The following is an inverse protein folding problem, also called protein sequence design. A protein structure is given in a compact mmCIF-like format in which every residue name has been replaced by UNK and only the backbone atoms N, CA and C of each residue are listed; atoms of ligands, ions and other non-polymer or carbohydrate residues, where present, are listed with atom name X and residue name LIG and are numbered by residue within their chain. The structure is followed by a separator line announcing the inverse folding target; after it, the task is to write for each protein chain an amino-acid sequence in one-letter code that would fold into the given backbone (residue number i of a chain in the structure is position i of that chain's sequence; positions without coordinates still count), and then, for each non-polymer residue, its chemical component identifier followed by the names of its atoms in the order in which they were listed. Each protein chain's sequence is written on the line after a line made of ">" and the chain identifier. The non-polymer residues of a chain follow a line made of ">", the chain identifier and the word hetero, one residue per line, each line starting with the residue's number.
data_IF_935528982649
#
_entry.id   IF_935528982649
#
_cell.length_a   1.000
_cell.length_b   1.000
_cell.length_c   1.000
_cell.angle_alpha   90.00
_cell.angle_beta   90.00
_cell.angle_gamma   90.00
#
_symmetry.space_group_name_H-M   'P 1'
#
loop_
_entity.id
_entity.type
_entity.pdbx_description
1 polymer ?
#
# COMPACT_ATOMS: atom_id res chain seq x y z
N UNK A 1 11.33 8.01 -9.00
CA UNK A 1 9.65 8.39 -8.23
C UNK A 1 8.79 8.21 -9.08
N UNK A 2 7.61 7.33 -8.38
CA UNK A 2 6.48 7.22 -9.16
C UNK A 2 4.95 7.39 -8.23
N UNK A 3 4.65 8.39 -9.05
CA UNK A 3 2.92 9.06 -8.38
C UNK A 3 2.08 8.07 -8.80
N UNK A 4 1.68 7.66 -7.67
CA UNK A 4 0.12 6.36 -8.63
C UNK A 4 -0.79 7.11 -7.80
N UNK A 5 -1.91 7.13 -8.50
CA UNK A 5 -3.27 7.06 -8.18
C UNK A 5 -4.19 5.48 -8.85
N UNK A 6 -4.78 5.20 -7.93
CA UNK A 6 -5.23 4.01 -7.86
C UNK A 6 -6.33 4.05 -6.32
N UNK A 7 -7.75 3.33 -7.07
CA UNK A 7 -8.72 3.00 -6.59
C UNK A 7 -8.66 2.78 -4.54
N UNK A 8 -9.04 3.11 -3.87
CA UNK A 8 -9.18 2.39 -2.35
C UNK A 8 -10.32 1.86 -2.34
N UNK A 9 -10.67 1.18 -1.18
CA UNK A 9 -11.66 0.08 -0.45
C UNK A 9 -11.55 0.42 1.33
N UNK A 10 -12.55 0.88 1.85
CA UNK A 10 -12.84 0.91 3.23
C UNK A 10 -13.27 -0.42 3.79
N UNK A 11 -12.72 -1.15 4.95
CA UNK A 11 -13.63 -1.79 5.61
C UNK A 11 -13.88 -1.63 6.65
N UNK A 12 -14.88 -1.30 6.99
CA UNK A 12 -15.37 -0.97 8.47
C UNK A 12 -15.06 -2.08 9.51
N UNK A 13 -15.08 -1.82 10.84
CA UNK A 13 -14.50 -3.22 11.76
C UNK A 13 -16.13 -3.48 11.95
N UNK A 14 -16.01 -5.10 12.20
CA UNK A 14 -17.19 -6.04 11.93
C UNK A 14 -17.50 -6.13 10.60
N UNK A 15 -17.79 -5.50 9.52
CA UNK A 15 -18.37 -5.39 8.35
C UNK A 15 -17.60 -6.68 7.53
N UNK A 16 -18.58 -7.27 6.54
CA UNK A 16 -17.86 -8.70 5.94
C UNK A 16 -17.29 -8.14 4.53
N UNK A 17 -17.83 -6.79 4.37
CA UNK A 17 -17.28 -6.02 2.40
C UNK A 17 -16.92 -5.11 2.92
N UNK A 18 -16.12 -4.53 1.43
CA UNK A 18 -15.40 -3.38 1.84
C UNK A 18 -16.19 -2.22 0.94
N UNK A 19 -16.22 -1.05 1.39
CA UNK A 19 -16.53 -0.15 0.28
C UNK A 19 -15.85 0.29 -0.34
N UNK A 20 -16.15 0.74 -1.75
CA UNK A 20 -15.09 1.74 -2.52
C UNK A 20 -14.76 3.06 -2.17
N UNK A 21 -13.65 3.88 -1.94
CA UNK A 21 -13.31 4.99 -1.57
C UNK A 21 -13.50 6.30 -2.17
N UNK A 22 -12.96 5.84 -3.74
CA UNK A 22 -12.62 6.60 -4.94
C UNK A 22 -11.01 6.46 -4.89
N UNK A 23 -10.47 7.12 -5.76
CA UNK A 23 -8.85 7.46 -5.68
C UNK A 23 -7.89 7.69 -4.49
N UNK A 24 -7.15 6.96 -4.15
CA UNK A 24 -5.95 7.34 -3.34
C UNK A 24 -4.46 7.61 -4.11
N UNK A 25 -4.27 9.09 -3.39
CA UNK A 25 -2.68 9.41 -4.75
C UNK A 25 -1.76 8.91 -3.53
N UNK A 26 -0.87 8.43 -4.09
CA UNK A 26 0.68 8.63 -3.05
C UNK A 26 1.90 8.27 -4.13
N UNK A 27 2.52 9.04 -3.05
CA UNK A 27 4.09 8.90 -3.95
C UNK A 27 5.31 7.95 -2.97
N UNK A 28 5.67 6.90 -4.49
CA UNK A 28 6.88 6.09 -3.81
C UNK A 28 7.90 6.65 -4.11
N UNK A 29 8.66 6.97 -3.18
CA UNK A 29 10.37 7.53 -3.57
C UNK A 29 11.15 6.18 -3.48
N UNK A 30 12.45 7.02 -3.79
CA UNK A 30 13.37 5.98 -4.30
C UNK A 30 13.58 4.88 -2.95
N UNK A 31 13.89 5.31 -1.31
CA UNK A 31 13.87 4.48 -0.45
C UNK A 31 13.05 3.42 -0.41
N UNK A 32 11.59 3.81 -0.49
CA UNK A 32 10.47 3.11 -0.20
C UNK A 32 10.40 1.95 -1.59
N UNK A 33 10.71 2.82 -3.02
CA UNK A 33 10.81 1.74 -4.04
C UNK A 33 11.79 0.36 -3.89
N UNK A 34 12.92 0.42 -3.24
CA UNK A 34 14.18 -0.31 -2.73
C UNK A 34 13.50 -1.00 -1.73
N UNK A 35 13.03 -0.39 -0.73
CA UNK A 35 11.94 -1.87 0.31
C UNK A 35 11.21 -2.36 -0.57
N UNK A 36 10.66 -1.93 -1.66
CA UNK A 36 9.68 -3.01 -2.00
C UNK A 36 10.72 -3.89 -3.42
N UNK A 37 11.76 -3.69 -3.24
CA UNK A 37 12.13 -4.50 -4.42
C UNK A 37 12.76 -5.59 -3.28
N UNK A 38 13.28 -5.27 -1.72
CA UNK A 38 13.97 -5.98 -1.07
C UNK A 38 13.19 -6.93 -0.97
N UNK A 39 11.84 -6.43 -0.26
CA UNK A 39 10.76 -7.16 0.14
C UNK A 39 9.95 -8.78 -0.95
N UNK A 40 10.63 -8.05 -2.29
CA UNK A 40 10.31 -8.80 -3.10
C UNK A 40 11.01 -10.12 -3.41
N UNK A 41 12.48 -10.02 -3.69
CA UNK A 41 13.64 -10.69 -3.13
C UNK A 41 13.68 -11.96 -2.43
N UNK A 42 12.99 -11.00 -0.93
CA UNK A 42 12.69 -11.69 0.11
C UNK A 42 11.91 -12.79 0.15
N UNK A 43 10.55 -12.46 -0.13
CA UNK A 43 9.57 -13.89 -0.32
C UNK A 43 9.58 -14.74 -1.64
N UNK A 44 10.37 -14.35 -2.46
CA UNK A 44 10.81 -15.01 -3.69
C UNK A 44 11.87 -16.31 -3.01
N UNK A 45 13.18 -15.74 -2.20
CA UNK A 45 13.91 -16.69 -1.62
C UNK A 45 13.08 -17.77 -0.24
N UNK A 46 12.27 -16.93 0.26
CA UNK A 46 11.92 -17.82 1.43
C UNK A 46 10.46 -18.42 1.11
N UNK A 47 9.84 -18.02 0.35
CA UNK A 47 8.35 -18.23 0.25
C UNK A 47 7.63 -18.18 1.10
N UNK A 48 7.92 -17.31 1.90
CA UNK A 48 7.32 -16.57 2.80
C UNK A 48 5.66 -15.68 1.97
N UNK A 49 4.38 -15.95 2.49
CA UNK A 49 3.33 -15.42 1.85
C UNK A 49 3.40 -13.85 1.48
N UNK A 50 4.04 -13.16 2.52
CA UNK A 50 3.79 -11.85 2.53
C UNK A 50 4.92 -10.85 3.25
N UNK A 51 4.62 -9.81 2.73
CA UNK A 51 5.75 -8.85 3.78
C UNK A 51 5.22 -7.72 3.94
N UNK A 52 5.38 -6.98 5.01
CA UNK A 52 5.11 -5.15 5.65
C UNK A 52 5.92 -4.39 5.20
N UNK A 53 6.24 -3.84 4.71
CA UNK A 53 7.05 -2.49 4.32
C UNK A 53 6.85 -1.06 5.08
N UNK A 54 7.39 -0.82 5.95
CA UNK A 54 7.20 0.66 6.56
C UNK A 54 6.86 1.86 5.81
N UNK A 55 6.10 2.30 5.80
CA UNK A 55 6.42 4.30 4.90
C UNK A 55 6.94 5.01 5.67
N UNK A 56 7.51 6.01 5.48
CA UNK A 56 7.54 6.97 5.64
C UNK A 56 6.55 8.36 5.63
N UNK A 57 5.43 8.43 6.68
CA UNK A 57 4.15 9.11 6.28
C UNK A 57 4.65 11.16 6.07
N UNK A 58 5.91 11.18 6.62
CA UNK A 58 6.23 12.50 6.02
C UNK A 58 7.04 12.69 4.31
N UNK A 59 7.25 11.66 3.43
CA UNK A 59 7.55 11.30 2.05
C UNK A 59 6.88 10.54 1.49
N UNK A 60 5.80 9.79 2.36
CA UNK A 60 4.57 9.42 1.08
C UNK A 60 3.23 10.33 0.40
N UNK A 61 3.85 11.65 1.08
CA UNK A 61 2.82 12.44 -0.18
C UNK A 61 1.13 11.82 0.18
N UNK A 62 0.95 10.96 0.96
CA UNK A 62 -0.82 10.22 1.00
C UNK A 62 -2.15 11.71 0.96
N UNK A 63 -2.31 11.73 -0.06
CA UNK A 63 -4.00 12.11 -0.82
C UNK A 63 -4.75 11.09 -0.53
N UNK A 64 -6.18 11.20 0.41
CA UNK A 64 -6.92 10.23 0.53
C UNK A 64 -8.04 11.31 0.14
N UNK A 65 -9.79 10.75 0.01
CA UNK A 65 -10.52 11.31 -0.62
C UNK A 65 -11.10 11.68 1.12
N UNK A 66 -11.97 12.72 0.79
CA UNK A 66 -12.54 13.38 2.37
C UNK A 66 -13.39 12.52 2.85
N UNK A 67 -13.32 12.31 4.35
CA UNK A 67 -13.42 11.69 5.26
C UNK A 67 -12.78 10.11 5.71
N UNK A 68 -11.67 10.15 5.02
CA UNK A 68 -11.07 8.63 5.01
C UNK A 68 -9.56 8.94 5.44
N UNK A 69 -9.50 9.89 5.80
CA UNK A 69 -7.88 9.83 6.78
C UNK A 69 -7.66 10.64 8.14
N UNK A 70 -6.77 10.91 8.72
CA UNK A 70 -5.52 10.66 8.82
C UNK A 70 -5.62 8.81 8.76
N UNK A 71 -4.30 8.65 8.03
CA UNK A 71 -4.19 6.75 8.61
C UNK A 71 -3.12 6.91 9.92
N UNK A 72 -3.56 5.91 10.60
CA UNK A 72 -2.48 5.61 11.88
C UNK A 72 -1.17 4.71 11.82
N UNK A 73 -1.06 3.72 11.20
CA UNK A 73 0.09 2.78 10.81
C UNK A 73 -0.31 2.21 9.50
N UNK A 74 -0.06 3.22 8.12
CA UNK A 74 0.15 2.69 7.05
C UNK A 74 1.14 2.17 6.67
N UNK A 75 1.44 1.28 5.78
CA UNK A 75 2.22 0.24 5.39
C UNK A 75 1.94 0.33 3.92
N UNK A 76 3.20 -0.50 3.57
CA UNK A 76 3.11 -1.23 1.67
C UNK A 76 3.20 -2.74 2.27
N UNK A 77 2.03 -3.75 2.20
CA UNK A 77 1.76 -4.86 1.92
C UNK A 77 2.18 -5.47 0.39
N UNK A 78 3.60 -6.32 0.65
CA UNK A 78 3.81 -6.80 -0.43
C UNK A 78 3.96 -8.44 -0.47
N UNK A 79 3.76 -9.01 -1.60
CA UNK A 79 3.62 -10.43 -2.15
C UNK A 79 3.91 -10.58 -3.66
N UNK A 80 3.75 -12.04 -3.51
CA UNK A 80 4.03 -12.65 -4.68
C UNK A 80 2.94 -12.86 -5.32
N UNK A 81 2.57 -12.69 -6.77
CA UNK A 81 1.16 -13.57 -7.27
C UNK A 81 1.59 -13.93 -8.61
N UNK A 82 1.63 -14.79 -9.37
CA UNK A 82 2.03 -15.20 -10.58
C UNK A 82 3.41 -14.75 -10.81
N UNK A 83 4.54 -14.99 -9.99
CA UNK A 83 5.69 -14.99 -10.02
C UNK A 83 6.63 -14.01 -10.00
N UNK A 84 5.71 -12.59 -9.66
CA UNK A 84 5.98 -11.21 -9.88
C UNK A 84 5.10 -10.70 -8.18
N UNK A 85 6.04 -9.82 -7.85
CA UNK A 85 6.06 -8.43 -6.69
C UNK A 85 4.60 -7.92 -6.96
N UNK A 86 3.96 -8.04 -6.04
CA UNK A 86 3.11 -7.25 -6.27
C UNK A 86 3.03 -6.49 -4.33
N UNK A 87 2.37 -5.21 -4.46
CA UNK A 87 2.05 -4.57 -3.67
C UNK A 87 0.74 -3.51 -3.44
N UNK A 88 0.17 -3.12 -2.22
CA UNK A 88 -1.03 -2.10 -1.94
C UNK A 88 -0.50 -1.56 -0.62
N UNK A 89 -1.12 -0.38 -0.76
CA UNK A 89 -1.34 0.59 0.10
C UNK A 89 -2.50 0.28 1.50
N UNK A 90 -1.99 -0.59 2.48
CA UNK A 90 -2.70 -0.91 4.06
C UNK A 90 -2.26 -0.05 4.97
N UNK A 91 -3.67 0.55 5.61
CA UNK A 91 -3.30 1.70 7.16
C UNK A 91 -4.91 1.43 7.64
N UNK A 92 -4.82 1.90 8.75
CA UNK A 92 -6.26 1.80 9.33
C UNK A 92 -6.40 3.31 9.84
N UNK A 93 -7.78 4.37 9.32
CA UNK A 93 -8.34 5.20 10.01
C UNK A 93 -8.02 5.54 11.18
N UNK A 94 -7.39 6.41 11.39
CA UNK A 94 -7.58 7.35 12.59
C UNK A 94 -8.20 7.49 14.16
N UNK A 95 -9.77 7.68 12.99
CA UNK A 95 -10.45 7.99 13.37
C UNK A 95 -11.57 7.29 14.15
N UNK A 96 -11.68 5.83 13.85
CA UNK A 96 -12.19 4.57 13.73
C UNK A 96 -11.93 3.46 13.60
N UNK A 97 -10.74 3.07 13.30
CA UNK A 97 -9.68 1.82 13.31
C UNK A 97 -10.05 1.17 12.17
N UNK A 98 -10.55 1.58 10.97
CA UNK A 98 -11.40 1.07 9.81
C UNK A 98 -9.89 0.98 9.24
N UNK A 99 -9.75 -0.59 8.18
CA UNK A 99 -8.85 -0.76 7.21
C UNK A 99 -9.02 -0.08 6.13
N UNK A 100 -8.42 0.73 5.66
CA UNK A 100 -8.14 1.61 4.34
C UNK A 100 -7.28 0.71 3.35
N UNK A 101 -7.38 0.73 2.11
CA UNK A 101 -6.20 -0.45 1.13
C UNK A 101 -6.12 0.09 -0.61
N UNK A 102 -5.40 0.40 -0.87
CA UNK A 102 -5.53 0.04 -2.14
C UNK A 102 -5.91 -0.99 -3.26
N UNK A 103 -5.87 -0.41 -4.45
CA UNK A 103 -5.50 -1.99 -5.28
C UNK A 103 -4.42 -2.20 -5.45
N UNK A 104 -3.95 -3.47 -6.04
CA UNK A 104 -2.70 -3.79 -6.17
C UNK A 104 -1.70 -3.12 -7.56
N UNK A 105 -0.53 -2.71 -7.14
CA UNK A 105 0.19 -2.48 -8.57
C UNK A 105 1.27 -3.56 -8.06
N UNK A 106 1.94 -3.81 -9.64
CA UNK A 106 2.76 -4.12 -10.05
C UNK A 106 4.58 -3.55 -9.28
N UNK A 107 5.68 -4.03 -8.58
CA UNK A 107 6.53 -3.28 -8.17
C UNK A 107 7.21 -3.36 -9.77
N UNK A 108 7.54 -3.99 -10.49
CA UNK A 108 8.10 -3.81 -11.70
C UNK A 108 7.72 -2.33 -12.36
N UNK A 109 6.26 -2.24 -11.93
CA UNK A 109 5.88 -1.03 -12.37
C UNK A 109 5.98 0.03 -12.50
N UNK A 110 6.47 0.51 -11.36
CA UNK A 110 7.83 1.55 -10.88
C UNK A 110 8.57 1.78 -11.76
N UNK A 111 8.90 3.52 -11.83
CA UNK A 111 9.94 3.57 -12.57
C UNK A 111 11.23 3.99 -11.70
N UNK A 112 12.20 3.40 -12.72
CA UNK A 112 13.19 3.65 -11.24
C UNK A 112 13.41 5.25 -11.35
N UNK A 113 14.10 5.34 -10.15
CA UNK A 113 14.31 7.02 -9.80
C UNK A 113 15.42 7.26 -9.78
#
# INVERSE_FOLDING_TARGET
>A
MSALTIEGWCKVNGEQKSTPVGEIHFYVDGPLHRGLEQAEERLQKTHEREAMVDVDMDTLELNLPEGYGPLSDCQMRVYIHNERGQFHLVGHRASDGSLIYSNAVLIDQLIDA
#
